data_IF_882885782258
#
_entry.id   IF_882885782258
#
_cell.length_a   1.000
_cell.length_b   1.000
_cell.length_c   1.000
_cell.angle_alpha   90.00
_cell.angle_beta   90.00
_cell.angle_gamma   90.00
#
_symmetry.space_group_name_H-M   'P 1'
#
loop_
_entity.id
_entity.type
_entity.pdbx_description
1 polymer ?
#
# COMPACT_ATOMS: atom_id res chain seq x y z
N UNK A 1 9.82 -10.88 0.64
CA UNK A 1 8.78 -9.91 0.12
C UNK A 1 8.75 -10.92 -1.39
N UNK A 2 7.30 -10.96 -1.27
CA UNK A 2 6.66 -11.81 -2.35
C UNK A 2 7.40 -13.28 -2.41
N UNK A 3 7.05 -13.97 -1.32
CA UNK A 3 6.74 -15.59 -1.53
C UNK A 3 5.43 -15.96 -0.90
N UNK A 4 4.06 -15.55 -1.72
CA UNK A 4 3.34 -15.80 -2.38
C UNK A 4 1.83 -15.82 -0.97
N UNK A 5 1.84 -15.76 0.00
CA UNK A 5 0.92 -15.06 0.68
C UNK A 5 1.16 -14.95 2.53
N UNK A 6 0.44 -14.01 3.07
CA UNK A 6 0.59 -13.72 4.45
C UNK A 6 -0.13 -15.08 4.70
N UNK A 7 -0.06 -16.19 5.05
CA UNK A 7 -1.38 -17.38 5.37
C UNK A 7 -2.06 -16.72 6.98
N UNK A 8 -2.00 -15.38 7.58
CA UNK A 8 -2.61 -15.44 8.80
C UNK A 8 -3.81 -14.57 8.51
N UNK A 9 -5.03 -14.70 9.32
CA UNK A 9 -6.10 -14.71 9.06
C UNK A 9 -6.46 -13.10 9.36
N UNK A 10 -6.84 -12.56 8.77
CA UNK A 10 -6.94 -10.93 8.37
C UNK A 10 -6.41 -10.54 7.73
N UNK A 11 -5.00 -10.82 8.28
CA UNK A 11 -4.12 -10.10 7.23
C UNK A 11 -4.55 -9.77 5.67
N UNK A 12 -3.53 -8.93 5.39
CA UNK A 12 -3.48 -8.47 3.64
C UNK A 12 -2.04 -8.26 3.46
N UNK A 13 -1.67 -9.60 2.65
CA UNK A 13 -0.62 -9.70 1.72
C UNK A 13 -0.30 -9.05 0.43
N UNK A 14 0.90 -8.31 -0.03
CA UNK A 14 1.20 -7.76 -1.35
C UNK A 14 2.10 -8.38 -2.43
N UNK A 15 1.96 -8.37 -3.42
CA UNK A 15 2.56 -9.17 -4.75
C UNK A 15 3.31 -7.83 -4.80
N UNK A 16 4.80 -7.78 -4.88
CA UNK A 16 5.51 -6.64 -5.18
C UNK A 16 5.89 -6.64 -6.56
N UNK A 17 5.28 -5.60 -7.31
CA UNK A 17 5.56 -5.50 -8.54
C UNK A 17 6.69 -4.30 -9.16
N UNK A 18 7.72 -4.55 -8.77
CA UNK A 18 8.91 -3.58 -9.23
C UNK A 18 8.35 -3.42 -10.59
N UNK A 19 9.28 -3.79 -11.69
CA UNK A 19 9.29 -3.66 -13.14
C UNK A 19 8.61 -4.35 -13.66
N UNK A 20 7.90 -5.48 -12.86
CA UNK A 20 6.27 -6.14 -13.63
C UNK A 20 6.35 -6.45 -14.74
N UNK A 21 6.71 -7.92 -14.78
CA UNK A 21 6.96 -8.72 -16.23
C UNK A 21 5.44 -9.37 -16.02
N UNK A 22 5.34 -9.32 -17.56
CA UNK A 22 4.14 -10.14 -17.67
C UNK A 22 3.32 -10.93 -16.93
N UNK A 23 4.38 -12.18 -17.33
CA UNK A 23 4.51 -13.82 -16.74
C UNK A 23 4.30 -13.66 -15.33
N UNK A 24 5.01 -12.84 -14.95
CA UNK A 24 5.72 -13.31 -13.08
C UNK A 24 4.28 -12.71 -12.63
N UNK A 25 3.69 -11.59 -12.78
CA UNK A 25 2.21 -10.86 -13.18
C UNK A 25 1.21 -12.14 -12.88
N UNK A 26 1.09 -12.62 -13.93
CA UNK A 26 0.07 -13.38 -14.32
C UNK A 26 0.81 -14.80 -13.47
N UNK A 27 1.58 -15.41 -13.11
CA UNK A 27 2.19 -16.03 -12.17
C UNK A 27 1.34 -15.97 -10.70
N UNK A 28 1.96 -14.87 -9.92
CA UNK A 28 1.74 -14.37 -8.65
C UNK A 28 0.39 -14.48 -8.51
N UNK A 29 -0.31 -13.70 -9.24
CA UNK A 29 -1.47 -13.40 -9.01
C UNK A 29 -2.54 -14.68 -9.13
N UNK A 30 -2.59 -15.27 -9.94
CA UNK A 30 -3.00 -17.37 -10.03
C UNK A 30 -2.70 -17.90 -8.74
N UNK A 31 -1.64 -17.49 -8.34
CA UNK A 31 -0.98 -18.19 -6.95
C UNK A 31 -1.86 -17.38 -5.50
N UNK A 32 -1.85 -16.50 -5.53
CA UNK A 32 -2.66 -15.24 -4.33
C UNK A 32 -4.31 -15.44 -4.76
N UNK A 33 -4.62 -15.91 -6.02
CA UNK A 33 -6.24 -16.02 -6.06
C UNK A 33 -6.53 -17.84 -5.66
N UNK A 34 -5.48 -18.56 -5.50
CA UNK A 34 -6.34 -19.88 -5.05
C UNK A 34 -5.87 -19.97 -3.14
N UNK A 35 -4.62 -18.74 -2.75
CA UNK A 35 -4.49 -19.19 -1.06
C UNK A 35 -5.61 -19.08 -0.63
N UNK A 36 -5.59 -19.69 0.39
CA UNK A 36 -6.41 -19.99 1.71
C UNK A 36 -5.76 -20.13 3.14
N UNK A 37 -6.32 -19.39 3.75
CA UNK A 37 -6.53 -19.02 5.38
C UNK A 37 -6.16 -20.39 6.16
N UNK A 38 -6.11 -20.48 7.51
CA UNK A 38 -5.93 -21.59 8.10
C UNK A 38 -7.50 -22.07 8.50
N UNK A 39 -8.36 -21.13 8.11
CA UNK A 39 -9.92 -21.23 8.50
C UNK A 39 -10.30 -21.74 6.97
N UNK A 40 -9.75 -21.80 6.02
CA UNK A 40 -10.27 -22.58 4.83
C UNK A 40 -10.70 -21.73 3.45
N UNK A 41 -10.78 -20.31 4.08
CA UNK A 41 -11.36 -19.19 3.08
C UNK A 41 -10.38 -18.39 2.56
N UNK A 42 -10.84 -17.49 1.03
CA UNK A 42 -10.06 -17.20 0.24
C UNK A 42 -8.97 -16.15 0.98
N UNK A 43 -8.10 -15.77 1.28
CA UNK A 43 -7.27 -14.75 1.45
C UNK A 43 -7.49 -13.87 0.56
N UNK A 44 -7.11 -12.11 0.92
CA UNK A 44 -7.13 -11.22 0.36
C UNK A 44 -6.05 -11.04 0.46
N UNK A 45 -5.37 -10.46 -0.93
CA UNK A 45 -3.91 -9.71 -1.28
C UNK A 45 -4.20 -8.60 -2.30
N UNK A 46 -3.60 -8.04 -1.77
CA UNK A 46 -2.83 -6.54 -3.31
C UNK A 46 -1.71 -6.39 -4.08
N UNK A 47 -1.85 -5.55 -4.74
CA UNK A 47 -0.15 -5.71 -5.41
C UNK A 47 -0.35 -4.08 -4.96
N UNK A 48 1.68 -4.49 -4.90
CA UNK A 48 2.26 -3.19 -4.90
C UNK A 48 3.44 -2.34 -6.25
N UNK A 49 3.24 -1.64 -7.00
CA UNK A 49 3.67 -0.82 -7.17
C UNK A 49 5.16 0.37 -6.88
N UNK A 50 5.93 0.63 -7.62
CA UNK A 50 6.54 1.71 -7.75
C UNK A 50 6.07 2.69 -8.72
N UNK A 51 5.36 3.75 -8.63
CA UNK A 51 4.40 4.25 -9.13
C UNK A 51 5.35 5.26 -10.80
N UNK A 52 6.40 5.66 -10.53
CA UNK A 52 7.14 5.48 -11.56
C UNK A 52 7.92 4.60 -12.81
N UNK A 53 7.65 3.83 -11.91
CA UNK A 53 8.22 2.64 -12.93
C UNK A 53 7.07 1.79 -13.55
N UNK A 54 5.61 1.72 -12.86
CA UNK A 54 4.62 1.13 -13.34
C UNK A 54 3.75 2.51 -14.36
N UNK A 55 4.38 3.13 -14.57
CA UNK A 55 3.86 4.96 -15.40
C UNK A 55 4.70 4.37 -16.83
N UNK A 56 5.96 3.43 -16.28
CA UNK A 56 6.36 3.08 -17.89
C UNK A 56 6.30 1.38 -18.47
N UNK A 57 5.89 1.06 -17.46
CA UNK A 57 5.10 -0.44 -18.09
C UNK A 57 3.61 -0.32 -18.12
N UNK A 58 2.99 0.12 -18.83
CA UNK A 58 1.12 -0.28 -18.81
C UNK A 58 0.94 -1.17 -18.80
N UNK A 59 1.77 -2.16 -19.66
CA UNK A 59 1.01 -3.62 -19.17
C UNK A 59 0.85 -4.37 -18.00
N UNK A 60 1.89 -4.22 -17.62
CA UNK A 60 1.75 -5.18 -15.71
C UNK A 60 1.02 -4.59 -15.09
N UNK A 61 0.56 -3.19 -15.13
CA UNK A 61 -0.44 -2.25 -14.70
C UNK A 61 -1.91 -2.77 -15.30
N UNK A 62 -1.92 -3.16 -16.57
CA UNK A 62 -2.77 -3.07 -17.21
C UNK A 62 -3.42 -4.95 -16.64
N UNK A 63 -2.66 -5.77 -16.59
CA UNK A 63 -2.52 -7.45 -16.36
C UNK A 63 -3.24 -7.05 -14.32
N UNK A 64 -2.71 -6.30 -13.72
CA UNK A 64 -3.37 -6.24 -12.16
C UNK A 64 -4.02 -5.50 -12.01
N UNK A 65 -4.74 -4.82 -12.92
CA UNK A 65 -6.27 -4.38 -13.09
C UNK A 65 -6.91 -5.41 -13.64
N UNK A 66 -6.64 -6.33 -14.29
CA UNK A 66 -7.79 -7.42 -14.42
C UNK A 66 -7.71 -8.87 -13.60
N UNK A 67 -6.36 -8.71 -12.79
CA UNK A 67 -6.25 -9.87 -12.00
C UNK A 67 -7.78 -9.15 -10.51
N UNK A 68 -7.72 -7.94 -10.61
CA UNK A 68 -8.79 -7.49 -9.50
C UNK A 68 -8.53 -7.63 -8.30
N UNK A 69 -7.00 -7.46 -7.90
CA UNK A 69 -6.66 -7.65 -6.37
C UNK A 69 -7.91 -6.95 -5.17
N UNK A 70 -7.39 -7.39 -3.89
CA UNK A 70 -8.34 -6.41 -3.07
C UNK A 70 -8.07 -5.25 -3.05
N UNK A 71 -6.68 -4.23 -3.25
CA UNK A 71 -5.67 -3.68 -3.16
C UNK A 71 -4.95 -3.13 -4.01
N UNK A 72 -4.85 -2.49 -4.66
CA UNK A 72 -3.22 -1.49 -5.04
C UNK A 72 -2.51 -0.84 -4.15
N UNK A 73 -1.28 -0.86 -3.73
CA UNK A 73 -0.35 0.17 -3.10
C UNK A 73 0.46 0.57 -3.54
N UNK A 74 0.26 1.86 -4.02
CA UNK A 74 1.57 2.94 -4.71
C UNK A 74 2.44 3.66 -4.22
N UNK A 75 4.02 3.12 -4.53
CA UNK A 75 4.49 4.27 -3.49
C UNK A 75 5.82 5.54 -4.92
N UNK A 76 6.15 6.46 -4.73
CA UNK A 76 7.33 7.35 -4.57
C UNK A 76 6.42 7.56 -6.15
N UNK A 77 5.68 8.23 -6.22
CA UNK A 77 5.21 9.11 -7.54
C UNK A 77 4.11 10.08 -7.34
N UNK A 78 3.25 10.43 -8.12
CA UNK A 78 2.09 10.86 -8.49
C UNK A 78 1.14 9.69 -8.94
N UNK A 79 0.13 8.61 -8.51
CA UNK A 79 -0.61 7.72 -8.80
C UNK A 79 -1.89 8.14 -9.23
N UNK A 80 -2.61 9.21 -9.30
CA UNK A 80 -3.58 9.90 -9.47
C UNK A 80 -4.21 9.00 -10.79
N UNK A 81 -3.92 9.12 -11.96
CA UNK A 81 -3.82 8.35 -13.13
C UNK A 81 -4.41 6.98 -12.94
N UNK A 82 -3.47 5.81 -12.18
CA UNK A 82 -3.84 4.76 -12.01
C UNK A 82 -4.26 4.47 -10.93
N UNK A 83 -4.43 5.24 -9.91
CA UNK A 83 -5.51 5.26 -8.77
C UNK A 83 -6.64 5.20 -9.12
N UNK A 84 -7.12 6.31 -10.07
CA UNK A 84 -8.75 6.74 -10.39
C UNK A 84 -9.25 5.34 -11.73
N UNK A 85 -8.29 4.42 -12.35
CA UNK A 85 -8.40 3.24 -13.23
C UNK A 85 -8.60 2.07 -12.10
N UNK A 86 -8.09 2.38 -10.91
CA UNK A 86 -7.93 1.14 -9.70
C UNK A 86 -9.57 1.10 -9.25
N UNK A 87 -9.57 2.23 -8.64
CA UNK A 87 -10.98 3.02 -8.25
C UNK A 87 -11.98 2.45 -9.26
N UNK A 88 -11.95 2.79 -10.31
CA UNK A 88 -12.80 2.49 -11.28
C UNK A 88 -13.01 1.14 -11.62
N UNK A 89 -12.41 0.50 -11.04
CA UNK A 89 -11.98 -1.39 -11.14
C UNK A 89 -12.52 -1.69 -9.93
N UNK A 90 -12.93 -0.77 -8.87
CA UNK A 90 -13.63 -1.69 -7.55
C UNK A 90 -12.52 -1.94 -6.58
N UNK A 91 -11.74 -1.63 -7.28
CA UNK A 91 -10.06 -2.09 -6.31
C UNK A 91 -9.79 -1.18 -5.30
N UNK A 92 -9.34 -1.25 -4.06
CA UNK A 92 -8.97 -0.26 -2.98
C UNK A 92 -7.63 0.25 -3.30
N UNK A 93 -7.59 1.22 -3.03
CA UNK A 93 -6.31 2.11 -2.94
C UNK A 93 -5.44 2.76 -2.11
N UNK A 94 -4.28 2.20 -1.85
CA UNK A 94 -3.25 2.47 -0.70
C UNK A 94 -2.10 3.37 -1.20
N UNK A 95 -1.98 4.71 -0.38
CA UNK A 95 -0.57 5.61 -1.10
C UNK A 95 0.04 5.83 -0.17
N UNK A 96 1.44 5.53 -0.73
CA UNK A 96 2.71 5.46 0.64
C UNK A 96 3.09 7.28 0.41
N UNK A 97 3.10 7.60 1.38
CA UNK A 97 3.84 8.83 1.41
C UNK A 97 4.73 9.32 2.36
N UNK A 98 5.98 10.02 1.97
CA UNK A 98 7.05 10.39 2.98
C UNK A 98 6.90 12.21 3.61
N UNK A 99 5.79 12.97 2.55
CA UNK A 99 5.70 14.22 2.95
C UNK A 99 4.11 14.48 3.15
N UNK A 100 3.78 15.57 4.14
CA UNK A 100 2.63 16.30 4.11
C UNK A 100 1.40 16.10 3.41
N UNK A 101 2.22 16.92 2.16
CA UNK A 101 1.65 17.43 0.87
C UNK A 101 1.48 16.28 -0.20
N UNK A 102 2.67 15.46 0.03
CA UNK A 102 1.73 14.01 -1.00
C UNK A 102 0.30 13.29 -0.13
N UNK A 103 0.37 13.21 1.12
CA UNK A 103 -0.79 13.30 1.48
C UNK A 103 -1.91 13.36 1.42
N UNK A 104 -2.09 15.11 1.56
CA UNK A 104 -3.14 15.55 0.99
C UNK A 104 -3.37 15.42 -0.29
N UNK A 105 -2.42 15.73 -1.35
CA UNK A 105 -2.73 15.43 -2.94
C UNK A 105 -3.18 13.78 -2.82
N UNK A 106 -3.31 12.90 -2.27
CA UNK A 106 -3.86 11.41 -2.34
C UNK A 106 -4.75 11.55 -1.79
N UNK A 107 -5.64 12.04 -0.98
CA UNK A 107 -6.91 12.54 -0.77
C UNK A 107 -7.96 12.35 -1.84
N UNK A 108 -7.79 13.03 -2.98
CA UNK A 108 -8.58 12.60 -3.87
C UNK A 108 -8.96 11.43 -4.58
N UNK A 109 -7.72 10.28 -4.59
CA UNK A 109 -7.86 9.41 -5.10
C UNK A 109 -7.34 8.18 -4.43
N UNK A 110 -7.22 8.05 -3.08
CA UNK A 110 -6.94 6.96 -1.91
C UNK A 110 -7.96 6.64 -0.86
N UNK A 111 -7.83 5.14 -0.89
CA UNK A 111 -8.62 4.92 -0.22
C UNK A 111 -8.34 4.52 1.82
N UNK A 112 -6.70 4.71 1.79
CA UNK A 112 -5.89 5.01 2.56
C UNK A 112 -4.40 5.24 2.26
N UNK A 113 -4.19 6.29 3.33
CA UNK A 113 -2.79 6.81 3.25
C UNK A 113 -1.52 5.90 4.29
N UNK A 114 -0.46 5.71 3.68
CA UNK A 114 0.58 4.92 4.54
C UNK A 114 1.67 6.28 4.71
N UNK A 115 1.62 6.13 5.75
CA UNK A 115 3.04 6.80 6.29
C UNK A 115 4.15 6.21 6.33
N UNK A 116 5.27 6.36 5.53
CA UNK A 116 6.37 5.93 5.78
C UNK A 116 7.39 6.63 6.18
N UNK A 117 7.93 6.28 7.35
CA UNK A 117 8.72 6.85 7.79
C UNK A 117 10.61 6.35 7.30
N UNK A 118 12.14 6.95 7.60
CA UNK A 118 13.25 7.02 7.66
C UNK A 118 13.42 5.45 7.95
N UNK A 119 13.16 4.66 8.94
CA UNK A 119 13.00 3.34 9.76
C UNK A 119 12.68 2.52 8.87
N UNK A 120 11.61 2.47 7.08
CA UNK A 120 11.83 1.42 6.51
C UNK A 120 13.04 1.18 5.91
N UNK A 121 13.08 -0.60 5.77
CA UNK A 121 13.77 -0.46 4.62
C UNK A 121 12.99 -0.16 3.08
N UNK A 122 14.85 -0.21 2.19
CA UNK A 122 13.91 -0.04 1.01
C UNK A 122 14.12 0.84 0.49
N UNK A 123 13.22 1.61 -0.72
CA UNK A 123 13.31 3.12 -1.00
C UNK A 123 12.56 3.40 -0.22
N UNK A 124 12.85 4.92 0.20
CA UNK A 124 12.32 5.99 0.85
C UNK A 124 13.06 7.32 0.85
N UNK A 125 12.33 8.62 1.45
CA UNK A 125 13.19 9.72 2.21
C UNK A 125 13.70 9.35 3.25
N UNK A 126 14.75 10.26 3.87
CA UNK A 126 15.31 10.21 4.79
C UNK A 126 14.70 11.47 5.24
N UNK A 127 15.31 11.98 7.22
CA UNK A 127 15.15 12.85 7.71
C UNK A 127 13.68 13.17 8.64
N UNK A 128 12.74 11.95 8.16
CA UNK A 128 11.16 11.53 9.35
C UNK A 128 11.38 10.47 9.81
N UNK A 129 10.96 10.45 11.17
CA UNK A 129 10.76 9.33 11.86
C UNK A 129 9.10 8.58 11.10
N UNK A 130 9.04 7.69 11.53
CA UNK A 130 7.58 6.63 11.00
C UNK A 130 6.28 7.93 11.96
N UNK A 131 6.91 7.61 13.30
CA UNK A 131 5.83 8.42 14.68
C UNK A 131 5.84 9.77 14.07
N UNK A 132 6.92 10.58 13.65
CA UNK A 132 6.66 12.00 12.71
C UNK A 132 5.98 12.25 11.85
N UNK A 133 6.22 11.52 10.84
CA UNK A 133 5.86 11.96 9.61
C UNK A 133 4.02 11.62 9.70
N UNK A 134 3.62 10.14 10.31
CA UNK A 134 2.26 9.71 10.62
C UNK A 134 1.45 10.73 11.76
N UNK A 135 1.90 11.39 12.80
CA UNK A 135 1.27 12.72 13.65
C UNK A 135 0.86 13.59 12.63
N UNK A 136 2.08 14.49 11.64
CA UNK A 136 2.09 15.09 11.13
C UNK A 136 0.90 15.21 10.06
N UNK A 137 0.66 14.07 9.22
CA UNK A 137 -0.16 13.80 8.46
C UNK A 137 -1.64 13.56 9.02
N UNK A 138 -1.55 13.01 10.50
CA UNK A 138 -2.62 12.81 10.95
C UNK A 138 -3.32 14.62 11.39
N UNK A 139 -2.59 15.04 12.11
CA UNK A 139 -2.90 16.43 11.91
C UNK A 139 -3.25 17.25 11.23
N UNK A 140 -3.11 17.23 9.89
CA UNK A 140 -3.20 17.73 9.25
C UNK A 140 -4.17 17.11 8.44
N UNK A 141 -4.50 16.12 8.40
CA UNK A 141 -5.77 15.48 8.26
C UNK A 141 -7.32 15.68 8.60
N UNK A 142 -6.97 15.84 10.65
CA UNK A 142 -8.01 16.54 11.31
C UNK A 142 -7.98 17.85 10.57
N UNK A 143 -7.58 19.14 10.35
CA UNK A 143 -7.61 19.90 9.85
C UNK A 143 -8.67 19.82 8.53
N UNK A 144 -8.28 18.94 7.78
CA UNK A 144 -8.89 19.22 6.76
C UNK A 144 -10.57 18.16 7.06
N UNK A 145 -10.83 17.59 8.34
CA UNK A 145 -12.14 17.24 8.91
C UNK A 145 -12.13 15.57 7.58
N UNK A 146 -11.15 14.85 6.92
CA UNK A 146 -10.52 14.00 6.14
C UNK A 146 -10.99 12.94 7.36
N UNK A 147 -11.60 11.81 7.16
CA UNK A 147 -11.72 10.57 7.76
C UNK A 147 -11.10 9.06 7.18
N UNK A 148 -9.64 9.64 6.15
CA UNK A 148 -9.38 8.50 5.60
C UNK A 148 -8.24 7.96 6.22
N UNK A 149 -8.49 6.24 6.75
CA UNK A 149 -7.63 5.55 7.11
C UNK A 149 -6.35 6.13 7.21
N UNK A 150 -5.33 6.05 8.21
CA UNK A 150 -3.95 6.33 8.34
C UNK A 150 -3.00 5.02 8.81
N UNK A 151 -2.14 4.65 8.09
CA UNK A 151 -0.98 3.49 8.20
C UNK A 151 0.20 3.94 8.19
N UNK A 152 0.98 3.15 9.76
CA UNK A 152 2.42 3.80 9.96
C UNK A 152 3.19 2.45 8.87
N UNK A 153 4.06 2.82 8.18
CA UNK A 153 5.74 2.13 7.92
C UNK A 153 6.37 2.29 8.17
N UNK A 154 7.22 1.00 8.63
CA UNK A 154 8.96 1.34 9.09
C UNK A 154 9.29 1.39 10.37
N UNK A 155 10.35 0.46 10.91
CA UNK A 155 10.43 0.51 12.14
C UNK A 155 9.75 -0.84 13.38
N UNK A 156 8.54 -1.71 12.72
CA UNK A 156 7.99 -2.65 13.11
C UNK A 156 8.78 -3.86 12.94
N UNK A 157 9.04 -4.12 13.83
CA UNK A 157 10.11 -5.81 13.73
C UNK A 157 8.95 -6.80 14.73
N UNK A 158 8.68 -6.28 15.82
CA UNK A 158 8.00 -6.62 16.77
C UNK A 158 6.89 -6.23 16.82
N UNK A 159 6.11 -6.96 18.16
CA UNK A 159 4.38 -6.68 19.09
C UNK A 159 4.77 -5.01 19.79
N UNK A 160 5.89 -5.09 20.09
CA UNK A 160 6.17 -3.15 21.15
C UNK A 160 6.13 -2.54 19.94
N UNK A 161 6.39 -2.24 18.98
CA UNK A 161 6.57 -1.28 18.30
C UNK A 161 5.05 -1.03 17.59
N UNK A 162 4.30 -2.16 17.26
CA UNK A 162 2.66 -2.29 16.76
C UNK A 162 1.94 -1.83 17.81
N UNK A 163 1.75 -2.21 18.98
CA UNK A 163 1.58 -1.21 20.61
C UNK A 163 1.52 0.06 20.75
N UNK A 164 3.38 0.42 20.60
CA UNK A 164 3.25 1.67 20.58
C UNK A 164 3.14 2.45 19.22
N UNK A 165 2.50 2.19 18.48
CA UNK A 165 1.81 2.47 17.01
C UNK A 165 0.48 2.88 17.21
N UNK A 166 0.01 1.77 17.79
CA UNK A 166 -1.26 1.97 17.88
C UNK A 166 -2.29 3.29 19.14
N UNK A 167 -1.21 3.37 19.87
CA UNK A 167 -1.42 4.60 20.59
C UNK A 167 -1.35 6.09 20.59
N UNK A 168 -0.85 6.20 18.90
CA UNK A 168 -0.68 7.20 18.30
C UNK A 168 -2.18 8.23 17.51
N UNK A 169 -3.11 7.07 17.94
CA UNK A 169 -4.41 7.08 16.99
C UNK A 169 -5.32 8.18 17.75
N UNK A 170 -5.05 8.21 18.95
CA UNK A 170 -5.74 9.08 20.45
C UNK A 170 -6.05 10.75 19.26
#
# INVERSE_FOLDING_TARGET
VCNTVIKEQDSLGFIGLGAAYPDYVKSETNKCKNAKGPDGKKLRYGIGFITFVAAQNPLGFNLSLNARPYAMWFSFGNASKMAKRARAAGIKVFSQVQRVADAVAALEYSDAIVCQGQEAGGHGETGLSTSTIFKRVQKKLKQLKSNIPLLAAGGFGDEHGVVKALKWVC
#
